data_IF_682135123040
#
_entry.id   IF_682135123040
#
_cell.length_a   1.000
_cell.length_b   1.000
_cell.length_c   1.000
_cell.angle_alpha   90.00
_cell.angle_beta   90.00
_cell.angle_gamma   90.00
#
_symmetry.space_group_name_H-M   'P 1'
#
loop_
_entity.id
_entity.type
_entity.pdbx_description
1 polymer ?
#
# COMPACT_ATOMS: atom_id res chain seq x y z
N UNK A 1 27.71 20.52 -2.51
CA UNK A 1 27.51 19.57 -3.30
C UNK A 1 27.80 18.08 -2.65
N UNK A 2 26.65 17.59 -2.78
CA UNK A 2 26.49 16.64 -1.54
C UNK A 2 26.78 14.85 -2.75
N UNK A 3 27.35 14.71 -2.41
CA UNK A 3 27.65 13.08 -2.83
C UNK A 3 27.52 11.68 -2.11
N UNK A 4 26.71 12.76 -1.08
CA UNK A 4 26.38 11.38 0.42
C UNK A 4 25.42 10.53 -0.29
N UNK A 5 26.15 9.35 -0.54
CA UNK A 5 25.48 7.82 -0.42
C UNK A 5 24.50 8.28 0.92
N UNK A 6 23.31 7.90 0.45
CA UNK A 6 22.11 7.98 1.82
C UNK A 6 22.66 6.48 2.01
N UNK A 7 22.70 6.30 3.56
CA UNK A 7 22.76 4.86 4.12
C UNK A 7 21.08 4.34 3.95
N UNK A 8 21.57 3.03 3.57
CA UNK A 8 20.17 2.37 3.63
C UNK A 8 18.83 2.80 4.64
N UNK A 9 18.93 3.34 5.39
CA UNK A 9 18.39 3.77 6.62
C UNK A 9 18.11 5.29 5.97
N UNK A 10 18.36 6.07 5.64
CA UNK A 10 17.59 7.45 5.24
C UNK A 10 17.28 7.08 4.53
N UNK A 11 17.33 6.05 3.02
CA UNK A 11 16.55 5.76 2.10
C UNK A 11 15.27 5.60 2.30
N UNK A 12 15.25 4.50 3.45
CA UNK A 12 13.95 4.24 4.02
C UNK A 12 12.94 5.20 4.52
N UNK A 13 13.80 6.03 5.28
CA UNK A 13 12.86 7.07 6.20
C UNK A 13 12.66 8.05 4.51
N UNK A 14 13.58 8.41 3.56
CA UNK A 14 13.15 9.25 2.51
C UNK A 14 11.74 8.86 1.85
N UNK A 15 11.76 7.17 1.80
CA UNK A 15 10.54 6.97 0.90
C UNK A 15 8.99 6.39 1.73
N UNK A 16 9.27 6.22 3.17
CA UNK A 16 8.68 6.98 4.43
C UNK A 16 7.56 7.89 4.26
N UNK A 17 8.10 9.00 3.84
CA UNK A 17 7.81 10.15 4.12
C UNK A 17 7.01 10.51 2.76
N UNK A 18 7.84 10.70 1.40
CA UNK A 18 6.43 10.78 0.53
C UNK A 18 5.47 9.54 0.32
N UNK A 19 5.59 8.33 1.13
CA UNK A 19 4.46 7.20 0.92
C UNK A 19 3.48 7.95 1.43
N UNK A 20 3.71 8.41 2.78
CA UNK A 20 2.93 9.05 3.90
C UNK A 20 2.26 10.43 3.39
N UNK A 21 2.85 11.28 2.54
CA UNK A 21 2.20 12.56 2.07
C UNK A 21 1.63 11.79 1.08
N UNK A 22 1.79 10.90 0.07
CA UNK A 22 1.37 10.44 -1.15
C UNK A 22 -0.30 10.29 -0.85
N UNK A 23 -0.18 9.18 0.10
CA UNK A 23 -1.39 8.71 0.77
C UNK A 23 -2.02 9.64 1.18
N UNK A 24 -1.94 10.99 2.21
CA UNK A 24 -2.40 12.17 2.33
C UNK A 24 -3.51 13.01 1.61
N UNK A 25 -2.07 12.71 0.27
CA UNK A 25 -2.94 13.55 -0.76
C UNK A 25 -3.36 13.06 -1.54
N UNK A 26 -3.48 11.71 -1.77
CA UNK A 26 -3.98 10.77 -2.77
C UNK A 26 -3.64 10.92 -4.10
N UNK A 27 -2.09 10.83 -3.88
CA UNK A 27 -1.49 10.97 -5.01
C UNK A 27 -0.22 9.78 -5.64
N UNK A 28 -0.46 9.55 -6.79
CA UNK A 28 0.47 8.14 -6.94
C UNK A 28 2.07 8.41 -6.65
N UNK A 29 2.18 7.03 -6.41
CA UNK A 29 3.86 6.99 -6.21
C UNK A 29 4.50 6.45 -7.47
N UNK A 30 5.71 6.53 -7.21
CA UNK A 30 6.52 5.92 -8.77
C UNK A 30 8.08 5.57 -8.51
N UNK A 31 7.79 4.22 -8.58
CA UNK A 31 9.84 4.10 -8.11
C UNK A 31 10.17 2.96 -9.12
N UNK A 32 11.37 2.26 -9.03
CA UNK A 32 12.33 0.91 -9.12
C UNK A 32 12.10 0.38 -8.14
N UNK A 33 12.12 -1.11 -8.47
CA UNK A 33 12.11 -2.27 -6.79
C UNK A 33 12.72 -3.31 -7.17
N UNK A 34 13.77 -3.04 -6.07
CA UNK A 34 15.03 -3.57 -6.16
C UNK A 34 14.85 -5.36 -5.85
N UNK A 35 15.34 -5.93 -6.48
CA UNK A 35 15.68 -7.60 -6.06
C UNK A 35 17.20 -8.11 -5.91
N UNK A 36 17.11 -8.96 -4.95
CA UNK A 36 18.43 -9.42 -4.60
C UNK A 36 18.68 -10.99 -5.58
N UNK A 37 19.77 -10.87 -5.78
CA UNK A 37 19.79 -12.22 -6.79
C UNK A 37 21.14 -13.27 -6.08
N UNK A 38 21.08 -14.27 -6.11
CA UNK A 38 21.03 -15.61 -5.54
C UNK A 38 22.68 -15.38 -4.90
N UNK A 39 23.42 -14.49 -5.57
CA UNK A 39 24.68 -13.81 -5.01
C UNK A 39 24.61 -12.73 -4.27
N UNK A 40 23.45 -12.32 -3.62
CA UNK A 40 23.03 -11.35 -2.41
C UNK A 40 23.62 -9.99 -3.27
N UNK A 41 23.74 -10.17 -4.43
CA UNK A 41 23.64 -8.50 -5.35
C UNK A 41 22.17 -7.61 -5.09
N UNK A 42 22.28 -6.53 -5.11
CA UNK A 42 21.23 -5.97 -5.53
C UNK A 42 20.91 -5.38 -6.82
N UNK A 43 20.24 -6.11 -7.61
CA UNK A 43 19.39 -5.05 -9.24
C UNK A 43 18.02 -4.57 -8.94
N UNK A 44 17.53 -3.98 -9.96
CA UNK A 44 16.51 -3.77 -10.67
C UNK A 44 15.81 -4.56 -11.03
N UNK A 45 14.47 -5.00 -10.36
CA UNK A 45 13.41 -6.02 -10.90
C UNK A 45 12.76 -5.59 -12.53
N UNK A 46 12.55 -6.55 -13.12
CA UNK A 46 12.19 -6.27 -14.25
C UNK A 46 12.94 -4.93 -15.12
N UNK A 47 14.43 -5.12 -15.28
CA UNK A 47 15.44 -4.47 -16.11
C UNK A 47 15.24 -2.49 -15.40
N UNK A 48 14.59 -2.44 -14.37
CA UNK A 48 14.47 -1.19 -14.26
C UNK A 48 12.87 -0.78 -13.98
N UNK A 49 12.26 -1.21 -14.71
CA UNK A 49 10.50 -0.71 -15.00
C UNK A 49 10.05 0.15 -13.33
N UNK A 50 9.73 0.88 -14.09
CA UNK A 50 8.89 1.82 -12.97
C UNK A 50 7.79 1.59 -13.12
N UNK A 51 7.64 1.24 -11.89
CA UNK A 51 5.74 0.86 -11.06
C UNK A 51 5.45 2.22 -10.69
N UNK A 52 4.00 2.11 -10.74
CA UNK A 52 3.35 3.34 -10.21
C UNK A 52 2.07 2.95 -9.36
N UNK A 53 1.97 3.41 -8.44
CA UNK A 53 1.01 2.55 -6.95
C UNK A 53 0.37 3.94 -6.35
N UNK A 54 -0.82 3.39 -6.45
CA UNK A 54 -1.96 4.53 -5.32
C UNK A 54 -1.94 4.18 -4.18
N UNK A 55 -1.18 4.27 -2.90
CA UNK A 55 -0.79 3.66 -2.02
C UNK A 55 -2.34 4.25 -0.65
N UNK A 56 -2.37 3.45 -0.27
CA UNK A 56 -3.68 3.37 0.71
C UNK A 56 -2.93 3.18 1.92
N UNK A 57 -2.00 2.53 2.23
CA UNK A 57 -1.49 2.44 3.90
C UNK A 57 -0.07 1.56 3.64
N UNK A 58 0.44 1.71 4.93
CA UNK A 58 1.89 2.03 5.53
C UNK A 58 1.61 0.95 7.04
N UNK A 59 2.43 -0.72 6.60
CA UNK A 59 2.24 -1.37 8.09
C UNK A 59 3.20 -1.21 8.26
N UNK A 60 3.78 -1.72 9.45
CA UNK A 60 4.86 -2.06 10.30
C UNK A 60 5.13 -3.29 10.63
N UNK A 61 5.71 -4.35 9.90
CA UNK A 61 5.87 -5.59 10.36
C UNK A 61 7.04 -6.52 10.44
N UNK A 62 7.94 -7.36 11.17
CA UNK A 62 8.74 -8.03 11.32
C UNK A 62 10.00 -6.63 10.81
N UNK A 63 10.09 -6.18 11.30
CA UNK A 63 11.15 -4.71 11.31
C UNK A 63 11.42 -4.34 9.71
N UNK A 64 10.46 -3.93 8.96
CA UNK A 64 10.22 -3.64 7.73
C UNK A 64 8.45 -2.79 7.41
N UNK A 65 8.40 -1.49 7.09
CA UNK A 65 7.85 -1.35 6.33
C UNK A 65 7.24 -1.89 5.17
N UNK A 66 5.79 -2.15 4.97
CA UNK A 66 4.89 -2.35 3.71
C UNK A 66 4.68 -1.32 3.43
N UNK A 67 4.16 -1.00 2.48
CA UNK A 67 3.26 -0.52 1.57
C UNK A 67 2.07 -1.12 0.74
N UNK A 68 0.70 -0.97 1.17
CA UNK A 68 -0.18 -1.64 0.21
C UNK A 68 -1.30 -0.39 -0.71
N UNK A 69 -1.10 -0.83 -1.65
CA UNK A 69 -1.78 0.03 -2.46
C UNK A 69 -2.49 -0.49 -4.20
N UNK A 70 -2.97 -0.14 -4.92
CA UNK A 70 -3.58 -0.63 -5.93
C UNK A 70 -2.12 -0.48 -7.15
N UNK A 71 -1.90 -1.17 -8.15
CA UNK A 71 -0.52 -1.13 -8.98
C UNK A 71 -1.54 -1.96 -10.05
N UNK A 72 -1.17 -0.52 -11.21
CA UNK A 72 -2.46 -0.43 -12.12
C UNK A 72 -1.45 -1.29 -13.56
N UNK A 73 -0.25 -1.54 -13.07
CA UNK A 73 0.44 -2.99 -13.84
C UNK A 73 0.07 -4.11 -13.41
N UNK A 74 -0.25 -4.54 -12.54
CA UNK A 74 -1.15 -5.71 -11.95
C UNK A 74 -2.21 -5.95 -11.60
N UNK A 75 -3.01 -4.72 -12.12
CA UNK A 75 -4.55 -4.83 -12.01
C UNK A 75 -4.84 -5.35 -10.90
N UNK A 76 -4.55 -5.07 -9.48
CA UNK A 76 -4.56 -5.32 -8.48
C UNK A 76 -4.08 -4.63 -7.35
N UNK A 77 -4.56 -5.00 -5.64
CA UNK A 77 -4.08 -4.49 -4.71
C UNK A 77 -2.71 -5.35 -4.41
N UNK A 78 -1.85 -4.88 -4.11
CA UNK A 78 -0.56 -5.12 -4.14
C UNK A 78 0.14 -4.57 -2.73
N UNK A 79 1.26 -5.25 -2.53
CA UNK A 79 2.34 -4.82 -1.01
C UNK A 79 3.44 -5.52 -1.48
N UNK A 80 3.70 -3.61 -1.19
CA UNK A 80 5.65 -3.69 -1.28
C UNK A 80 6.49 -2.98 -0.35
N UNK A 81 7.26 -4.05 -0.28
CA UNK A 81 8.28 -3.51 0.96
C UNK A 81 8.98 -2.79 0.58
N UNK A 82 9.07 -1.54 1.32
CA UNK A 82 9.67 -0.23 0.82
C UNK A 82 10.96 -0.02 1.15
N UNK A 83 11.72 -0.71 2.13
CA UNK A 83 13.17 -0.75 1.72
C UNK A 83 13.66 -1.49 0.43
N UNK A 84 13.20 -1.68 -0.36
CA UNK A 84 13.09 -2.42 -1.74
C UNK A 84 13.23 -1.08 -2.78
N UNK A 85 11.92 -0.10 -2.41
CA UNK A 85 12.46 0.56 -3.57
C UNK A 85 13.50 1.72 -4.18
N UNK A 86 13.76 1.54 -5.08
CA UNK A 86 15.16 2.56 -5.52
C UNK A 86 15.31 3.95 -4.65
N UNK A 87 16.16 4.51 -5.01
CA UNK A 87 16.52 5.35 -5.06
C UNK A 87 15.69 6.54 -5.23
N UNK A 88 14.91 6.71 -6.55
CA UNK A 88 14.18 7.64 -7.34
C UNK A 88 12.60 7.38 -7.07
N UNK A 89 12.48 7.68 -5.59
CA UNK A 89 10.80 7.57 -5.48
C UNK A 89 10.36 8.86 -5.36
N UNK A 90 9.27 8.87 -6.53
CA UNK A 90 8.70 10.23 -6.69
C UNK A 90 6.82 10.20 -6.46
N UNK A 91 7.10 11.06 -5.94
CA UNK A 91 5.00 11.69 -6.16
C UNK A 91 4.65 11.75 -7.56
N UNK A 92 3.55 10.80 -8.30
CA UNK A 92 2.99 11.00 -9.17
C UNK A 92 1.45 11.87 -9.10
N UNK A 93 0.51 11.66 -9.81
CA UNK A 93 -0.30 12.33 -10.45
C UNK A 93 -1.71 12.18 -9.07
N UNK A 94 -2.57 13.35 -8.66
CA UNK A 94 -3.75 12.51 -7.99
C UNK A 94 -4.67 11.51 -8.39
N UNK A 95 -4.75 10.90 -7.77
CA UNK A 95 -5.71 9.69 -8.44
C UNK A 95 -7.14 10.20 -7.37
N UNK A 96 -8.02 10.50 -8.14
CA UNK A 96 -9.42 10.12 -7.45
C UNK A 96 -10.37 9.49 -8.14
N UNK A 97 -9.70 8.59 -8.75
CA UNK A 97 -10.66 7.24 -9.43
C UNK A 97 -10.73 6.61 -8.75
N UNK A 98 -11.92 5.89 -8.83
CA UNK A 98 -12.30 4.54 -8.06
C UNK A 98 -12.25 3.41 -8.91
N UNK A 99 -11.93 2.30 -8.01
CA UNK A 99 -11.49 1.26 -8.93
C UNK A 99 -11.98 -0.28 -7.77
N UNK A 100 -12.00 -1.01 -8.62
CA UNK A 100 -12.40 -2.44 -8.37
C UNK A 100 -11.35 -3.50 -8.43
N UNK A 101 -10.97 -3.95 -6.97
CA UNK A 101 -9.91 -4.77 -6.68
C UNK A 101 -10.81 -6.10 -6.17
N UNK A 102 -9.97 -7.30 -7.32
CA UNK A 102 -10.28 -8.56 -6.05
C UNK A 102 -9.31 -9.26 -5.51
N UNK A 103 -9.34 -9.51 -4.55
CA UNK A 103 -8.13 -10.00 -3.45
C UNK A 103 -8.32 -10.99 -2.79
N UNK A 104 -7.43 -12.08 -2.21
CA UNK A 104 -7.81 -13.07 -1.57
C UNK A 104 -7.12 -12.91 0.21
N UNK A 105 -8.09 -13.01 0.43
CA UNK A 105 -8.05 -12.51 1.80
C UNK A 105 -8.52 -14.00 2.98
N UNK A 106 -8.36 -13.64 4.52
CA UNK A 106 -9.17 -14.43 5.44
C UNK A 106 -9.79 -13.23 6.33
N UNK A 107 -11.51 -13.77 5.96
CA UNK A 107 -12.45 -13.31 6.25
C UNK A 107 -11.95 -13.42 8.06
N UNK A 108 -11.84 -12.23 8.64
CA UNK A 108 -12.11 -12.51 10.10
C UNK A 108 -12.44 -11.26 10.64
N UNK A 109 -12.65 -11.16 12.34
CA UNK A 109 -12.71 -9.86 13.00
C UNK A 109 -11.61 -9.10 12.46
N UNK A 110 -10.29 -9.33 12.31
CA UNK A 110 -9.36 -8.53 11.47
C UNK A 110 -9.66 -7.63 10.14
N UNK A 111 -9.87 -8.78 9.17
CA UNK A 111 -10.18 -7.95 8.07
C UNK A 111 -11.20 -6.90 8.13
N UNK A 112 -12.64 -7.15 8.60
CA UNK A 112 -13.71 -6.15 8.84
C UNK A 112 -13.46 -4.89 9.50
N UNK A 113 -12.52 -4.86 10.36
CA UNK A 113 -11.52 -3.97 11.40
C UNK A 113 -10.89 -3.07 10.05
N UNK A 114 -9.69 -3.86 9.30
CA UNK A 114 -9.03 -2.92 8.16
C UNK A 114 -9.95 -2.53 7.44
N UNK A 115 -10.82 -3.26 7.05
CA UNK A 115 -12.36 -2.46 5.81
C UNK A 115 -12.76 -0.84 6.68
N UNK A 116 -13.05 -0.99 7.98
CA UNK A 116 -13.75 -0.23 8.76
C UNK A 116 -12.67 0.74 9.05
N UNK A 117 -11.15 0.89 8.52
CA UNK A 117 -10.34 2.00 9.18
C UNK A 117 -10.39 2.87 7.79
N UNK A 118 -10.79 2.87 6.54
CA UNK A 118 -11.30 3.74 5.37
C UNK A 118 -12.06 4.22 5.66
N UNK A 119 -12.86 4.58 6.76
CA UNK A 119 -14.17 5.35 6.76
C UNK A 119 -15.55 5.80 5.80
N UNK A 120 -15.62 4.02 5.27
CA UNK A 120 -16.32 3.87 4.04
C UNK A 120 -16.20 4.20 2.65
N UNK A 121 -14.59 4.56 2.63
CA UNK A 121 -13.91 4.47 1.33
C UNK A 121 -13.41 3.38 0.21
N UNK A 122 -14.09 1.83 1.16
CA UNK A 122 -13.58 0.80 0.53
C UNK A 122 -14.83 0.03 0.37
N UNK A 123 -15.77 -0.21 -0.19
CA UNK A 123 -16.68 -1.22 -0.72
C UNK A 123 -16.20 -2.67 -0.82
N UNK A 124 -17.09 -3.50 0.23
CA UNK A 124 -17.02 -4.79 0.12
C UNK A 124 -18.70 -5.26 -1.29
N UNK A 125 -17.82 -5.76 -2.89
CA UNK A 125 -18.74 -5.00 -3.72
C UNK A 125 -19.34 -7.07 -3.83
N UNK A 126 -18.62 -7.94 -3.41
CA UNK A 126 -18.90 -9.59 -4.14
C UNK A 126 -19.03 -10.47 -2.54
N UNK A 127 -19.36 -11.86 -2.85
CA UNK A 127 -19.75 -12.56 -1.65
C UNK A 127 -20.97 -11.78 -0.37
N UNK A 128 -21.92 -11.64 -0.89
CA UNK A 128 -23.68 -11.36 0.12
C UNK A 128 -23.21 -11.46 1.24
N UNK A 129 -22.57 -13.10 1.55
CA UNK A 129 -22.63 -13.58 3.22
C UNK A 129 -21.46 -12.28 3.99
N UNK A 130 -20.58 -11.99 3.68
CA UNK A 130 -18.99 -11.09 3.99
C UNK A 130 -20.00 -9.63 3.59
N UNK A 131 -20.63 -9.31 2.96
CA UNK A 131 -21.22 -7.74 2.96
C UNK A 131 -22.20 -7.72 4.22
N UNK A 132 -23.35 -8.69 4.24
CA UNK A 132 -24.04 -8.68 5.48
C UNK A 132 -23.11 -8.54 7.13
N UNK A 133 -22.95 -9.24 7.00
CA UNK A 133 -22.02 -9.99 8.15
C UNK A 133 -20.97 -8.36 8.23
N UNK A 134 -20.78 -7.73 7.72
CA UNK A 134 -19.47 -6.48 7.80
C UNK A 134 -20.80 -5.13 7.92
N UNK A 135 -21.93 -5.62 7.24
CA UNK A 135 -23.50 -4.23 7.81
C UNK A 135 -23.76 -4.41 9.27
N UNK A 136 -23.78 -6.32 9.80
CA UNK A 136 -24.60 -6.00 11.19
C UNK A 136 -23.27 -5.90 12.06
N UNK A 137 -22.16 -5.68 11.75
CA UNK A 137 -20.89 -5.40 12.53
C UNK A 137 -20.38 -3.77 13.34
N UNK A 138 -21.34 -2.89 12.10
CA UNK A 138 -21.33 -1.66 11.53
C UNK A 138 -22.79 -1.19 12.54
N UNK A 139 -23.49 -1.57 12.22
CA UNK A 139 -24.82 -1.86 13.13
C UNK A 139 -24.67 -1.87 14.30
N UNK A 140 -24.43 -3.09 14.82
CA UNK A 140 -24.02 -3.06 16.50
C UNK A 140 -22.84 -2.44 16.97
N UNK A 141 -22.11 -1.89 16.58
CA UNK A 141 -21.15 -0.75 16.87
C UNK A 141 -22.09 0.67 16.68
N UNK A 142 -23.12 1.09 16.45
CA UNK A 142 -23.89 2.40 15.99
C UNK A 142 -24.32 2.28 17.47
N UNK A 143 -25.33 0.98 17.23
CA UNK A 143 -26.30 1.37 18.96
C UNK A 143 -25.06 0.88 20.11
N UNK A 144 -23.84 0.62 20.34
CA UNK A 144 -23.73 0.84 21.18
C UNK A 144 -22.72 2.41 21.64
N UNK A 145 -22.88 3.25 20.23
CA UNK A 145 -22.41 4.41 20.89
C UNK A 145 -23.37 5.31 20.91
N UNK A 146 -24.83 5.01 21.05
CA UNK A 146 -25.93 6.12 21.21
C UNK A 146 -26.17 5.65 23.12
#
# INVERSE_FOLDING_TARGET
>A
MDGKVKTGNEAVYYAVDILHTAIQQQKTVMFKYIEYTPQKKKRYKHGGRVYVLSPYDMVWNSDAYYVCGYSKSHGKVVTFRVDRFGEQVQTGRYDSSHFTARVQVSVSPTFYAWVFTYGGQIEILSLEPVRQEYAQRLQAALKQSK
#
